data_IF_178417955772
#
_entry.id   IF_178417955772
#
_cell.length_a   1.000
_cell.length_b   1.000
_cell.length_c   1.000
_cell.angle_alpha   90.00
_cell.angle_beta   90.00
_cell.angle_gamma   90.00
#
_symmetry.space_group_name_H-M   'P 1'
#
loop_
_entity.id
_entity.type
_entity.pdbx_description
1 polymer ?
#
# COMPACT_ATOMS: atom_id res chain seq x y z
N UNK A 1 -13.44 -1.80 2.23
CA UNK A 1 -12.04 -2.60 2.74
C UNK A 1 -10.88 -2.54 2.24
N UNK A 2 -9.86 -1.77 2.68
CA UNK A 2 -8.22 -1.65 2.41
C UNK A 2 -7.47 -2.05 3.04
N UNK A 3 -6.56 -2.50 2.32
CA UNK A 3 -5.55 -3.76 2.69
C UNK A 3 -4.67 -2.84 3.40
N UNK A 4 -4.45 -3.46 4.77
CA UNK A 4 -3.20 -3.07 6.02
C UNK A 4 -1.74 -2.90 4.95
N UNK A 5 -0.87 -2.73 5.87
CA UNK A 5 0.67 -2.98 5.99
C UNK A 5 0.90 -4.35 5.37
N UNK A 6 1.74 -4.66 4.51
CA UNK A 6 1.97 -6.43 4.58
C UNK A 6 0.56 -6.71 3.82
N UNK A 7 -0.50 -6.28 3.44
CA UNK A 7 -1.65 -6.76 2.68
C UNK A 7 -1.24 -7.18 1.37
N UNK A 8 -2.07 -8.31 0.64
CA UNK A 8 -1.79 -8.23 -0.49
C UNK A 8 -2.13 -7.86 -1.55
N UNK A 9 -1.48 -6.76 -2.67
CA UNK A 9 -2.18 -6.26 -3.43
C UNK A 9 -1.59 -6.05 -5.25
N UNK A 10 -2.73 -5.63 -6.17
CA UNK A 10 -1.85 -5.71 -6.85
C UNK A 10 -2.27 -4.21 -7.50
N UNK A 11 -3.39 -3.27 -7.12
CA UNK A 11 -3.27 -2.40 -7.33
C UNK A 11 -3.11 -0.93 -6.23
N UNK A 12 -2.61 0.03 -6.05
CA UNK A 12 -2.01 1.21 -5.21
C UNK A 12 -3.49 1.45 -4.44
N UNK A 13 -4.66 1.94 -5.37
CA UNK A 13 -6.17 1.63 -4.12
C UNK A 13 -6.67 1.04 -3.40
N UNK A 14 -5.98 -0.37 -3.56
CA UNK A 14 -6.42 -1.77 -2.75
C UNK A 14 -5.62 -1.14 -1.28
N UNK A 15 -4.84 -0.21 -1.15
CA UNK A 15 -4.07 -0.48 -0.07
C UNK A 15 -4.47 0.77 0.34
N UNK A 16 -4.88 0.74 2.23
CA UNK A 16 -5.37 2.14 2.89
C UNK A 16 -4.22 3.38 2.79
N UNK A 17 -5.17 4.34 3.18
CA UNK A 17 -4.08 5.53 3.48
C UNK A 17 -3.06 5.79 3.87
N UNK A 18 -1.58 6.43 3.66
CA UNK A 18 -0.46 6.06 3.69
C UNK A 18 -0.22 5.06 3.26
N UNK A 19 -0.58 3.72 2.51
CA UNK A 19 0.11 2.64 2.05
C UNK A 19 0.30 2.69 0.54
N UNK A 20 0.89 2.21 -0.05
CA UNK A 20 1.18 1.90 -1.93
C UNK A 20 1.24 0.55 -2.01
N UNK A 21 1.03 -0.03 -2.93
CA UNK A 21 1.16 -1.34 -3.80
C UNK A 21 2.59 -1.65 -4.53
N UNK A 22 3.35 -2.00 -3.51
CA UNK A 22 4.53 -2.13 -3.87
C UNK A 22 4.92 -3.22 -5.02
N UNK A 23 4.78 -2.88 -6.34
CA UNK A 23 4.66 -3.89 -7.70
C UNK A 23 5.64 -4.74 -7.53
N UNK A 24 6.87 -4.39 -6.52
CA UNK A 24 8.01 -5.51 -6.72
C UNK A 24 7.73 -6.46 -5.87
N UNK A 25 7.02 -6.63 -5.07
CA UNK A 25 6.79 -7.47 -3.75
C UNK A 25 4.85 -7.85 -3.79
N UNK A 26 4.23 -7.52 -4.16
CA UNK A 26 2.99 -7.48 -4.48
C UNK A 26 2.20 -7.37 -2.82
N UNK A 27 2.76 -6.63 -2.12
CA UNK A 27 1.58 -6.17 -0.94
C UNK A 27 2.17 -4.71 -0.44
N UNK A 28 1.27 -4.11 0.16
CA UNK A 28 0.76 -3.19 0.48
C UNK A 28 1.81 -2.37 1.50
N UNK A 29 3.21 -1.46 1.10
CA UNK A 29 3.46 -0.89 1.46
C UNK A 29 3.99 0.17 2.20
N UNK A 30 4.75 1.20 2.60
CA UNK A 30 4.36 2.70 3.33
C UNK A 30 4.59 2.97 2.08
N UNK A 31 3.74 3.87 1.71
CA UNK A 31 4.36 4.98 0.34
C UNK A 31 5.16 6.01 0.26
N UNK A 32 5.47 6.36 1.58
CA UNK A 32 6.49 7.40 1.69
C UNK A 32 5.88 8.60 1.68
N UNK A 33 4.57 8.77 2.43
CA UNK A 33 3.96 9.92 2.03
C UNK A 33 3.86 10.58 3.75
N UNK A 34 4.78 10.11 4.48
CA UNK A 34 5.28 10.80 5.98
C UNK A 34 5.50 11.90 6.06
N UNK A 35 4.76 12.91 5.42
CA UNK A 35 5.12 14.31 6.06
C UNK A 35 4.97 15.15 4.35
N UNK A 36 3.60 15.18 3.85
CA UNK A 36 3.20 16.35 2.82
C UNK A 36 1.67 17.15 3.79
#
# INVERSE_FOLDING_TARGET
DCKQLFGTCKKDEECCEHLGCNKKYGWCGWDGTFGR
#
